data_IF_628875912233
#
_entry.id   IF_628875912233
#
_cell.length_a   1.000
_cell.length_b   1.000
_cell.length_c   1.000
_cell.angle_alpha   90.00
_cell.angle_beta   90.00
_cell.angle_gamma   90.00
#
_symmetry.space_group_name_H-M   'P 1'
#
loop_
_entity.id
_entity.type
_entity.pdbx_description
1 polymer ?
#
# COMPACT_ATOMS: atom_id res chain seq x y z
N UNK A 1 7.82 -11.13 9.55
CA UNK A 1 9.17 -10.39 9.37
C UNK A 1 9.93 -11.50 9.73
N UNK A 2 10.97 -11.76 9.05
CA UNK A 2 12.04 -12.53 9.13
C UNK A 2 13.40 -11.35 10.17
N UNK A 3 13.10 -10.58 9.85
CA UNK A 3 14.48 -9.41 10.64
C UNK A 3 13.84 -9.63 12.16
N UNK A 4 12.60 -8.95 12.17
CA UNK A 4 11.87 -8.46 13.53
C UNK A 4 11.43 -9.81 14.40
N UNK A 5 11.00 -10.64 13.60
CA UNK A 5 10.24 -11.99 14.30
C UNK A 5 8.87 -12.21 14.36
N UNK A 6 8.70 -10.56 14.22
CA UNK A 6 7.10 -10.27 14.54
C UNK A 6 5.90 -10.26 13.41
N UNK A 7 4.88 -11.22 13.64
CA UNK A 7 3.41 -11.52 12.85
C UNK A 7 2.30 -10.89 13.30
N UNK A 8 1.47 -10.72 11.63
CA UNK A 8 0.57 -10.06 11.97
C UNK A 8 -0.65 -11.20 11.74
N UNK A 9 -1.75 -10.90 12.51
CA UNK A 9 -2.80 -11.94 12.07
C UNK A 9 -4.29 -11.06 12.27
N UNK A 10 -4.87 -10.76 10.81
CA UNK A 10 -5.72 -9.41 11.25
C UNK A 10 -7.18 -9.95 10.25
N UNK A 11 -8.02 -9.53 10.41
CA UNK A 11 -8.94 -9.22 9.72
C UNK A 11 -9.10 -7.67 8.58
N UNK A 12 -8.12 -7.35 7.56
CA UNK A 12 -7.97 -6.23 7.31
C UNK A 12 -9.08 -5.51 6.38
N UNK A 13 -9.61 -4.78 6.55
CA UNK A 13 -10.64 -4.00 6.42
C UNK A 13 -9.84 -3.05 4.90
N UNK A 14 -10.16 -2.70 4.01
CA UNK A 14 -9.49 -2.21 2.87
C UNK A 14 -10.88 -1.00 2.30
N UNK A 15 -9.91 0.59 2.96
CA UNK A 15 -10.95 1.41 2.49
C UNK A 15 -10.24 2.31 1.44
N UNK A 16 -10.92 2.72 0.37
CA UNK A 16 -10.93 3.78 -0.66
C UNK A 16 -11.79 5.22 -0.20
N UNK A 17 -10.63 6.35 -0.42
CA UNK A 17 -11.09 7.70 -0.48
C UNK A 17 -10.29 8.53 -1.58
N UNK A 18 -10.67 9.96 -1.25
CA UNK A 18 -10.63 11.20 -2.40
C UNK A 18 -9.43 11.96 -2.04
N UNK A 19 -8.38 12.93 -2.04
CA UNK A 19 -7.96 13.94 -1.15
C UNK A 19 -7.52 14.82 -2.14
N UNK A 20 -7.04 15.89 -1.94
CA UNK A 20 -6.53 16.62 -2.88
C UNK A 20 -6.08 17.89 -2.17
N UNK A 21 -5.18 17.42 -0.97
CA UNK A 21 -4.92 18.31 -0.07
C UNK A 21 -3.31 17.58 -0.06
N UNK A 22 -2.44 18.23 0.40
CA UNK A 22 -0.72 18.09 0.73
C UNK A 22 -0.46 17.77 1.84
N UNK A 23 -0.53 15.86 2.13
CA UNK A 23 0.18 15.26 3.35
C UNK A 23 0.99 16.12 4.25
N UNK A 24 0.93 15.73 5.27
CA UNK A 24 1.19 16.63 6.42
C UNK A 24 1.62 15.68 7.20
N UNK A 25 2.50 14.37 7.07
CA UNK A 25 3.11 13.15 8.22
C UNK A 25 3.66 13.55 9.24
N UNK A 26 3.12 12.96 10.88
CA UNK A 26 4.29 12.58 11.79
C UNK A 26 5.76 12.31 11.17
N UNK A 27 6.51 12.76 11.35
CA UNK A 27 8.01 12.55 10.96
C UNK A 27 8.42 10.86 12.22
N UNK A 28 7.61 10.91 13.08
CA UNK A 28 8.02 9.91 14.30
C UNK A 28 7.20 8.47 13.52
N UNK A 29 6.48 8.95 12.57
CA UNK A 29 5.70 7.29 12.19
C UNK A 29 5.75 7.39 10.15
N UNK A 30 6.02 8.08 9.98
CA UNK A 30 5.92 8.28 8.25
C UNK A 30 7.50 8.98 7.79
N UNK A 31 8.17 8.28 7.63
CA UNK A 31 9.39 8.47 7.22
C UNK A 31 9.89 9.52 5.65
N UNK A 32 9.14 9.06 4.46
CA UNK A 32 8.41 9.64 3.33
C UNK A 32 7.30 9.28 2.50
N UNK A 33 6.60 9.91 1.47
CA UNK A 33 5.44 9.72 0.93
C UNK A 33 5.80 10.65 -0.55
N UNK A 34 4.90 9.78 -1.24
CA UNK A 34 5.02 9.37 -3.01
C UNK A 34 3.59 9.64 -3.18
N UNK A 35 2.69 10.72 -4.15
CA UNK A 35 1.69 10.17 -4.90
C UNK A 35 2.06 9.21 -6.34
N UNK A 36 1.23 7.75 -6.37
CA UNK A 36 1.90 7.20 -7.37
C UNK A 36 0.58 7.22 -8.58
N UNK A 37 0.31 6.59 -9.38
CA UNK A 37 -0.88 5.79 -9.99
C UNK A 37 -0.71 4.40 -9.94
N UNK A 38 -2.21 3.96 -10.13
CA UNK A 38 -2.02 2.66 -9.90
C UNK A 38 -1.03 1.90 -10.62
N UNK A 39 -1.46 2.17 -11.66
CA UNK A 39 -0.30 1.65 -13.57
C UNK A 39 1.12 1.03 -12.61
N UNK A 40 2.04 2.93 -12.31
CA UNK A 40 3.41 2.51 -11.40
C UNK A 40 3.06 2.07 -9.90
N UNK A 41 2.35 1.50 -9.41
CA UNK A 41 2.13 1.21 -8.37
C UNK A 41 2.30 -0.55 -8.38
N UNK A 42 1.42 -0.80 -9.25
CA UNK A 42 1.67 -2.08 -9.39
C UNK A 42 2.58 -2.71 -10.46
N UNK A 43 3.27 -1.89 -11.04
CA UNK A 43 4.54 -2.23 -11.96
C UNK A 43 5.33 -2.53 -10.54
N UNK A 44 5.76 -1.17 -9.43
CA UNK A 44 6.67 -1.11 -8.55
C UNK A 44 6.38 -2.27 -7.49
N UNK A 45 5.41 -3.20 -7.15
CA UNK A 45 5.36 -4.13 -6.70
C UNK A 45 5.69 -5.45 -7.10
N UNK A 46 5.66 -5.29 -8.08
CA UNK A 46 5.85 -6.44 -8.72
C UNK A 46 7.94 -6.40 -9.35
N UNK A 47 8.16 -5.59 -9.43
CA UNK A 47 9.38 -5.37 -9.63
C UNK A 47 10.31 -5.19 -8.18
N UNK A 48 9.91 -4.64 -7.51
CA UNK A 48 10.50 -4.38 -5.86
C UNK A 48 9.25 -4.70 -4.55
N UNK A 49 8.83 -6.00 -4.80
CA UNK A 49 8.36 -6.40 -3.62
C UNK A 49 8.74 -5.88 -2.45
N UNK A 50 10.25 -6.57 -1.80
CA UNK A 50 10.48 -5.79 -0.60
C UNK A 50 10.89 -4.86 -0.25
N UNK A 51 9.99 -3.73 -0.94
CA UNK A 51 10.46 -2.21 -0.64
C UNK A 51 9.12 -2.17 -0.02
N UNK A 52 7.94 -2.94 -0.07
CA UNK A 52 6.60 -2.98 0.32
C UNK A 52 6.38 -3.77 2.02
N UNK A 53 5.11 -3.45 2.48
CA UNK A 53 4.65 -4.86 3.95
C UNK A 53 4.02 -5.64 2.90
N UNK A 54 4.16 -6.96 3.34
CA UNK A 54 3.33 -8.06 3.07
C UNK A 54 1.63 -8.16 2.56
N UNK A 55 0.91 -7.35 3.21
CA UNK A 55 -0.49 -7.06 3.48
C UNK A 55 -0.91 -5.84 2.18
N UNK A 56 0.10 -5.25 1.66
CA UNK A 56 -0.15 -3.96 0.32
C UNK A 56 -0.71 -4.80 -0.66
N UNK A 57 0.66 -6.02 -1.27
CA UNK A 57 -0.34 -6.23 -2.12
C UNK A 57 -0.96 -7.32 -2.71
N UNK A 58 -1.95 -8.10 -1.82
CA UNK A 58 -2.59 -8.66 -1.65
C UNK A 58 -4.41 -8.02 -1.66
N UNK A 59 -3.89 -6.79 -1.02
CA UNK A 59 -5.03 -5.80 -0.92
C UNK A 59 -5.49 -4.92 -2.05
N UNK A 60 -4.59 -4.55 -2.75
CA UNK A 60 -4.34 -3.36 -4.09
C UNK A 60 -5.03 -4.81 -4.97
N UNK A 61 -4.16 -5.93 -5.41
CA UNK A 61 -5.10 -6.93 -5.86
C UNK A 61 -6.44 -6.99 -6.19
N UNK A 62 -6.93 -6.96 -4.47
CA UNK A 62 -8.04 -7.05 -4.19
C UNK A 62 -8.95 -6.08 -5.00
N UNK A 63 -8.54 -4.87 -4.39
CA UNK A 63 -8.85 -3.96 -5.16
C UNK A 63 -9.36 -3.56 -6.84
N UNK A 64 -8.29 -4.06 -7.37
CA UNK A 64 -8.57 -4.05 -8.79
C UNK A 64 -9.32 -5.31 -9.21
N UNK A 65 -9.29 -6.45 -8.68
CA UNK A 65 -9.80 -7.56 -8.85
C UNK A 65 -11.60 -7.28 -8.88
N UNK A 66 -11.60 -6.62 -8.01
CA UNK A 66 -13.24 -5.38 -7.53
C UNK A 66 -13.64 -4.12 -8.60
N UNK A 67 -12.87 -4.06 -9.47
CA UNK A 67 -12.78 -2.76 -9.96
C UNK A 67 -12.73 -1.62 -9.34
N UNK A 68 -12.55 -1.57 -8.09
CA UNK A 68 -12.64 -0.32 -7.31
C UNK A 68 -11.32 0.63 -7.98
N UNK A 69 -10.27 -0.11 -8.07
CA UNK A 69 -8.77 0.95 -8.72
C UNK A 69 -9.07 0.62 -10.04
N UNK A 70 -8.80 1.42 -10.69
CA UNK A 70 -8.47 1.06 -12.06
C UNK A 70 -7.31 1.13 -13.03
N UNK A 71 -6.91 0.35 -13.71
CA UNK A 71 -5.41 -0.10 -13.94
C UNK A 71 -5.01 0.43 -15.46
#
# INVERSE_FOLDING_TARGET
>A
DPNSGLTEHEFDHVFIGEYNGVPKPNPEEINDWKWVTPTELKADLTKNPDHYTPWLKPAFEGLVRRNRIKL
#
